data_IF_925563055123
#
_entry.id   IF_925563055123
#
_cell.length_a   1.000
_cell.length_b   1.000
_cell.length_c   1.000
_cell.angle_alpha   90.00
_cell.angle_beta   90.00
_cell.angle_gamma   90.00
#
_symmetry.space_group_name_H-M   'P 1'
#
loop_
_entity.id
_entity.type
_entity.pdbx_description
1 polymer ?
#
# COMPACT_ATOMS: atom_id res chain seq x y z
N UNK A 1 -19.18 -6.99 -3.54
CA UNK A 1 -18.50 -7.61 -3.07
C UNK A 1 -18.55 -7.32 -1.87
N UNK A 2 -18.53 -8.66 -1.18
CA UNK A 2 -18.53 -8.70 0.61
C UNK A 2 -17.07 -8.59 1.07
N UNK A 3 -16.61 -7.36 1.63
CA UNK A 3 -15.36 -7.10 2.16
C UNK A 3 -15.26 -7.77 3.38
N UNK A 4 -14.26 -8.56 3.47
CA UNK A 4 -14.29 -10.12 4.21
C UNK A 4 -13.37 -9.58 5.20
N UNK A 5 -13.97 -9.40 6.67
CA UNK A 5 -13.31 -9.07 7.86
C UNK A 5 -12.53 -10.09 8.56
N UNK A 6 -11.44 -11.15 8.64
CA UNK A 6 -11.19 -12.59 9.64
C UNK A 6 -10.45 -11.63 10.41
N UNK A 7 -10.70 -12.06 11.46
CA UNK A 7 -9.43 -11.92 12.88
C UNK A 7 -8.70 -13.17 12.67
N UNK A 8 -7.35 -12.75 12.21
CA UNK A 8 -6.21 -13.26 12.67
C UNK A 8 -5.66 -14.21 13.83
N UNK A 9 -6.22 -15.28 14.03
CA UNK A 9 -6.12 -15.64 15.14
C UNK A 9 -4.82 -16.16 15.94
N UNK A 10 -3.98 -15.38 16.65
CA UNK A 10 -3.55 -16.26 17.53
C UNK A 10 -2.48 -15.44 17.71
N UNK A 11 -2.45 -15.11 19.49
CA UNK A 11 -1.18 -14.23 20.18
C UNK A 11 0.02 -13.68 19.84
N UNK A 12 0.05 -12.58 18.94
CA UNK A 12 1.16 -12.05 18.61
C UNK A 12 1.63 -11.97 19.91
N UNK A 13 3.11 -11.44 19.93
CA UNK A 13 4.41 -11.36 20.87
C UNK A 13 4.15 -9.85 21.28
N UNK A 14 3.14 -9.10 20.73
CA UNK A 14 3.34 -7.48 21.16
C UNK A 14 1.77 -7.42 21.50
N UNK A 15 0.89 -8.37 21.62
CA UNK A 15 -0.62 -7.70 22.32
C UNK A 15 -1.56 -7.33 21.33
N UNK A 16 -2.90 -7.97 21.38
CA UNK A 16 -3.98 -8.00 20.45
C UNK A 16 -3.91 -8.61 19.13
N UNK A 17 -5.48 -8.79 19.13
CA UNK A 17 -5.55 -9.74 17.64
C UNK A 17 -5.20 -8.68 16.99
N UNK A 18 -4.58 -9.21 15.79
CA UNK A 18 -5.02 -8.79 14.33
C UNK A 18 -5.69 -8.74 13.63
N UNK A 19 -6.09 -7.74 12.54
CA UNK A 19 -7.69 -7.64 11.59
C UNK A 19 -6.39 -7.98 10.25
N UNK A 20 -7.60 -8.62 9.41
CA UNK A 20 -6.60 -8.65 8.17
C UNK A 20 -8.19 -8.56 7.50
N UNK A 21 -7.87 -7.47 6.36
CA UNK A 21 -9.53 -7.20 5.64
C UNK A 21 -8.85 -7.18 4.38
N UNK A 22 -10.01 -7.88 3.75
CA UNK A 22 -9.80 -8.49 2.46
C UNK A 22 -10.74 -6.97 1.69
N UNK A 23 -9.88 -6.26 0.62
CA UNK A 23 -10.83 -5.18 -0.19
C UNK A 23 -9.27 -4.51 -1.00
N UNK A 24 -10.18 -3.50 -1.96
CA UNK A 24 -9.30 -2.47 -2.11
C UNK A 24 -9.09 -1.46 -1.71
N UNK A 25 -7.92 -0.10 -1.32
CA UNK A 25 -7.97 0.53 -0.55
C UNK A 25 -9.11 1.28 -0.42
N UNK A 26 -9.41 1.98 -2.00
CA UNK A 26 -10.72 2.71 -2.21
C UNK A 26 -11.72 2.19 -1.83
N UNK A 27 -12.30 1.05 -1.42
CA UNK A 27 -13.65 0.44 -1.20
C UNK A 27 -13.72 0.24 0.04
N UNK A 28 -12.55 0.28 1.02
CA UNK A 28 -12.23 0.45 2.45
C UNK A 28 -12.13 1.64 3.13
N UNK A 29 -11.66 2.98 2.22
CA UNK A 29 -11.23 4.55 2.96
C UNK A 29 -12.46 5.06 3.97
N UNK A 30 -13.63 4.44 3.87
CA UNK A 30 -14.64 5.50 4.78
C UNK A 30 -14.54 4.89 6.17
N UNK A 31 -14.45 3.41 5.65
CA UNK A 31 -14.47 2.62 7.14
C UNK A 31 -13.05 2.61 7.60
N UNK A 32 -11.86 2.42 7.18
CA UNK A 32 -10.54 2.64 7.89
C UNK A 32 -10.92 3.91 8.12
N UNK A 33 -11.14 5.50 7.52
CA UNK A 33 -11.20 6.36 8.27
C UNK A 33 -11.88 6.38 9.71
N UNK A 34 -13.06 5.87 9.55
CA UNK A 34 -13.98 5.63 10.94
C UNK A 34 -13.48 5.35 11.76
N UNK A 35 -12.85 4.29 11.55
CA UNK A 35 -12.04 3.13 13.22
C UNK A 35 -10.72 3.31 13.12
N UNK A 36 -10.07 4.43 12.37
CA UNK A 36 -8.67 4.47 12.48
C UNK A 36 -7.88 5.77 12.39
N UNK A 37 -9.01 6.88 11.65
CA UNK A 37 -8.05 8.62 11.92
C UNK A 37 -7.72 8.66 13.36
N UNK A 38 -6.44 9.18 12.66
CA UNK A 38 -5.20 9.46 13.74
C UNK A 38 -4.54 8.45 14.90
N UNK A 39 -4.45 7.36 14.79
CA UNK A 39 -4.70 6.46 15.55
C UNK A 39 -3.59 5.90 15.25
N UNK A 40 -3.22 5.06 13.93
CA UNK A 40 -1.89 4.45 13.52
C UNK A 40 -0.36 5.34 13.58
N UNK A 41 0.19 4.44 14.15
CA UNK A 41 2.00 4.46 14.83
C UNK A 41 2.90 4.09 13.51
N UNK A 42 2.20 3.52 12.31
CA UNK A 42 3.39 2.97 11.37
C UNK A 42 2.23 2.28 10.47
N UNK A 43 2.54 2.62 8.76
CA UNK A 43 2.17 2.64 7.95
C UNK A 43 3.33 2.49 6.85
N UNK A 44 3.11 0.58 6.79
CA UNK A 44 3.67 0.15 5.19
C UNK A 44 2.82 -0.06 4.07
N UNK A 45 3.36 0.43 3.22
CA UNK A 45 2.56 0.56 1.05
C UNK A 45 3.47 -0.59 0.80
N UNK A 46 2.68 -0.87 -0.29
CA UNK A 46 3.94 -1.95 -1.43
C UNK A 46 2.55 -2.08 -2.32
N UNK A 47 2.17 -0.37 -3.16
CA UNK A 47 1.49 -0.26 -4.05
C UNK A 47 1.43 -1.13 -5.45
N UNK A 48 1.52 -1.19 -6.45
CA UNK A 48 1.26 -1.47 -7.89
C UNK A 48 2.00 -0.31 -8.24
N UNK A 49 3.60 -1.31 -8.93
CA UNK A 49 4.73 0.00 -9.32
C UNK A 49 4.10 0.56 -10.56
N UNK A 50 3.17 0.55 -11.31
CA UNK A 50 2.84 1.21 -12.62
C UNK A 50 3.67 0.48 -13.24
N UNK A 51 4.11 -0.51 -13.77
CA UNK A 51 5.33 -0.72 -14.51
C UNK A 51 4.61 -1.74 -15.71
N UNK A 52 3.30 -1.87 -15.98
CA UNK A 52 2.93 -2.35 -16.95
C UNK A 52 3.03 -4.27 -16.70
N UNK A 53 4.23 -4.73 -16.08
CA UNK A 53 4.29 -5.89 -16.22
C UNK A 53 2.85 -6.78 -15.23
N UNK A 54 2.44 -7.64 -16.12
CA UNK A 54 1.57 -8.54 -15.16
C UNK A 54 2.32 -9.40 -14.41
N UNK A 55 1.81 -9.76 -13.42
CA UNK A 55 2.41 -10.61 -12.25
C UNK A 55 1.91 -12.22 -12.64
N UNK A 56 2.68 -13.38 -12.83
CA UNK A 56 2.47 -14.35 -12.91
C UNK A 56 2.74 -15.03 -11.55
N UNK A 57 2.04 -15.44 -11.24
CA UNK A 57 2.34 -17.24 -10.49
C UNK A 57 2.73 -18.40 -10.69
N UNK A 58 3.62 -19.16 -10.23
CA UNK A 58 4.05 -20.33 -10.74
C UNK A 58 3.26 -21.18 -9.52
N UNK A 59 2.18 -21.93 -9.71
CA UNK A 59 1.82 -23.05 -8.69
C UNK A 59 2.66 -24.42 -8.84
N UNK A 60 3.27 -24.53 -7.32
CA UNK A 60 3.69 -25.96 -7.76
C UNK A 60 3.18 -26.92 -8.15
N UNK A 61 3.73 -27.72 -8.92
CA UNK A 61 2.93 -28.92 -9.52
C UNK A 61 2.42 -29.04 -10.82
N UNK A 62 2.54 -27.38 -11.10
CA UNK A 62 1.23 -26.92 -12.76
C UNK A 62 2.88 -27.02 -13.92
N UNK A 63 3.00 -27.49 -14.85
CA UNK A 63 3.64 -27.12 -15.78
C UNK A 63 3.51 -26.23 -16.77
N UNK A 64 2.29 -25.77 -16.45
CA UNK A 64 2.27 -24.51 -17.43
C UNK A 64 2.03 -22.90 -16.26
N UNK A 65 2.35 -22.17 -17.08
CA UNK A 65 2.28 -20.39 -16.25
C UNK A 65 1.33 -20.61 -16.22
N UNK A 66 -0.01 -20.29 -15.21
CA UNK A 66 -1.10 -19.97 -14.97
C UNK A 66 -0.65 -18.41 -14.68
N UNK A 67 -1.08 -17.47 -15.83
CA UNK A 67 -1.56 -16.31 -15.53
C UNK A 67 -2.49 -16.27 -15.04
N UNK A 68 -2.18 -16.08 -13.33
CA UNK A 68 -3.94 -15.56 -12.70
C UNK A 68 -3.55 -14.08 -12.58
N UNK A 69 -4.43 -13.34 -13.07
CA UNK A 69 -4.71 -11.73 -13.20
C UNK A 69 -4.51 -11.90 -11.78
N UNK A 70 -3.50 -11.42 -10.53
CA UNK A 70 -3.78 -11.10 -9.43
C UNK A 70 -4.13 -9.40 -9.60
N UNK A 71 -3.98 -8.38 -10.27
CA UNK A 71 -3.77 -7.34 -10.97
C UNK A 71 -3.56 -6.95 -12.58
N UNK A 72 -4.10 -6.21 -12.96
CA UNK A 72 -3.39 -5.53 -14.05
C UNK A 72 -2.53 -4.49 -14.01
N UNK A 73 -1.49 -3.91 -13.74
CA UNK A 73 -0.51 -2.82 -13.90
C UNK A 73 -0.67 -1.77 -15.06
N UNK A 74 -1.83 -2.64 -15.80
CA UNK A 74 -1.60 -1.58 -17.17
C UNK A 74 -2.73 -0.20 -17.12
N UNK A 75 -2.26 0.39 -15.61
CA UNK A 75 -2.88 1.46 -15.48
C UNK A 75 -1.89 2.79 -16.25
N UNK A 76 -2.55 3.72 -16.95
CA UNK A 76 -1.40 4.78 -17.46
C UNK A 76 -0.76 5.96 -16.42
N UNK A 77 0.21 5.96 -16.52
CA UNK A 77 0.33 6.96 -15.35
C UNK A 77 -0.30 8.44 -15.16
N UNK A 78 -0.90 9.10 -15.12
CA UNK A 78 -2.27 9.73 -14.60
C UNK A 78 -2.68 9.25 -14.30
N UNK A 79 -3.62 8.04 -13.94
CA UNK A 79 -4.60 7.18 -13.09
C UNK A 79 -3.77 6.72 -11.97
N UNK A 80 -2.33 6.20 -12.65
CA UNK A 80 -1.88 5.65 -10.84
C UNK A 80 -1.42 6.50 -10.07
N UNK A 81 -0.90 7.56 -10.70
CA UNK A 81 -0.81 8.91 -10.12
C UNK A 81 -2.00 9.36 -9.18
N UNK A 82 -3.18 9.57 -9.56
CA UNK A 82 -4.43 10.08 -8.79
C UNK A 82 -4.61 8.89 -8.01
N UNK A 83 -4.98 7.48 -8.50
CA UNK A 83 -5.15 6.24 -7.50
C UNK A 83 -3.83 6.51 -6.26
N UNK A 84 -3.08 6.94 -6.28
CA UNK A 84 -1.87 6.59 -5.61
C UNK A 84 -2.27 8.17 -4.34
N UNK A 85 -2.96 9.39 -5.06
CA UNK A 85 -3.11 10.80 -4.66
C UNK A 85 -3.93 10.14 -3.02
N UNK A 86 -4.90 9.69 -3.82
CA UNK A 86 -5.87 8.71 -2.90
C UNK A 86 -5.42 7.91 -2.16
N UNK A 87 -4.49 6.81 -2.42
CA UNK A 87 -4.04 6.44 -1.03
C UNK A 87 -3.33 6.88 -0.28
N UNK A 88 -2.31 7.81 -0.28
CA UNK A 88 -1.20 8.59 0.30
C UNK A 88 -2.03 9.55 1.36
N UNK A 89 -3.45 10.26 0.60
CA UNK A 89 -4.40 11.19 1.33
C UNK A 89 -4.86 10.22 2.90
N UNK A 90 -5.22 9.28 2.42
CA UNK A 90 -6.27 7.89 3.30
C UNK A 90 -4.94 7.79 4.61
N UNK A 91 -3.70 7.22 4.15
CA UNK A 91 -2.58 6.93 4.80
C UNK A 91 -2.57 8.51 5.81
N UNK A 92 -2.33 9.93 5.19
CA UNK A 92 -2.55 11.25 6.16
C UNK A 92 -3.22 11.03 7.47
N UNK A 93 -4.69 10.35 6.64
CA UNK A 93 -5.59 10.89 7.81
C UNK A 93 -5.30 9.22 8.75
N UNK A 94 -4.78 8.66 8.73
CA UNK A 94 -5.25 7.54 9.47
C UNK A 94 -3.95 7.51 10.24
N UNK A 95 -2.47 8.27 10.15
CA UNK A 95 -1.69 8.17 10.96
C UNK A 95 -1.67 9.58 12.05
N UNK A 96 -1.08 9.15 13.03
CA UNK A 96 -1.02 10.08 13.87
C UNK A 96 0.35 11.40 13.68
N UNK A 97 -0.14 12.40 14.49
CA UNK A 97 1.15 13.17 14.31
C UNK A 97 2.33 12.89 14.19
N UNK A 98 3.06 11.76 15.09
CA UNK A 98 4.19 11.06 15.54
C UNK A 98 4.71 9.92 14.60
N UNK A 99 3.41 9.34 13.66
CA UNK A 99 3.34 8.32 13.01
C UNK A 99 4.40 8.46 11.93
N UNK A 100 4.36 7.47 11.14
CA UNK A 100 5.81 7.44 10.29
C UNK A 100 4.95 6.21 8.58
N UNK A 101 5.10 6.89 7.61
CA UNK A 101 4.74 5.75 6.82
C UNK A 101 6.20 5.67 5.89
N UNK A 102 6.08 4.12 5.43
CA UNK A 102 6.91 3.72 4.69
C UNK A 102 6.38 3.57 3.18
N UNK A 103 6.65 3.50 1.71
CA UNK A 103 6.40 3.61 0.70
C UNK A 103 7.46 2.83 -0.17
N UNK A 104 7.02 1.64 -0.60
CA UNK A 104 7.76 0.41 -1.40
C UNK A 104 7.43 1.02 -2.77
N UNK A 105 8.74 1.17 -3.57
CA UNK A 105 7.87 1.87 -4.94
C UNK A 105 9.49 1.51 -5.81
N UNK A 106 8.79 1.15 -6.94
CA UNK A 106 9.84 1.28 -8.18
C UNK A 106 10.48 2.44 -8.76
N UNK A 107 11.74 2.51 -8.82
CA UNK A 107 12.36 3.58 -9.10
C UNK A 107 11.95 4.19 -10.10
N UNK A 108 11.07 3.92 -11.21
CA UNK A 108 10.33 4.79 -12.56
C UNK A 108 9.43 5.69 -11.76
N UNK A 109 8.84 5.62 -10.62
CA UNK A 109 7.88 6.21 -9.87
C UNK A 109 8.69 7.39 -8.86
N UNK A 110 9.41 6.42 -7.98
CA UNK A 110 10.04 6.94 -7.13
C UNK A 110 9.80 8.77 -6.97
N UNK A 111 10.64 9.66 -7.90
CA UNK A 111 10.30 11.06 -7.62
C UNK A 111 9.25 11.57 -7.90
N UNK A 112 8.30 10.93 -8.17
CA UNK A 112 6.84 11.40 -8.25
C UNK A 112 5.94 11.13 -7.50
N UNK A 113 6.85 10.46 -6.63
CA UNK A 113 5.93 9.41 -5.38
C UNK A 113 6.49 10.33 -4.57
N UNK A 114 7.74 11.04 -4.34
CA UNK A 114 8.21 11.74 -3.28
C UNK A 114 7.72 12.97 -3.27
N UNK A 115 7.41 13.79 -4.36
CA UNK A 115 6.64 15.37 -4.67
C UNK A 115 5.59 14.90 -4.34
N UNK A 116 4.51 13.80 -4.31
CA UNK A 116 3.25 13.66 -3.52
C UNK A 116 3.07 13.80 -2.49
N UNK A 117 4.00 12.75 -2.09
CA UNK A 117 4.38 12.72 -0.20
C UNK A 117 4.86 14.12 0.79
N UNK A 118 5.97 15.18 -0.38
CA UNK A 118 6.07 16.10 0.00
C UNK A 118 4.85 17.35 0.22
N UNK A 119 3.93 17.12 -0.75
CA UNK A 119 2.58 17.44 -0.79
C UNK A 119 1.63 17.71 0.13
N UNK A 120 1.17 16.53 0.61
CA UNK A 120 0.24 15.87 1.34
C UNK A 120 0.79 15.52 2.93
N UNK A 121 2.09 15.38 3.04
CA UNK A 121 2.41 15.41 4.43
C UNK A 121 3.86 16.59 4.77
N UNK A 122 4.12 17.34 3.88
CA UNK A 122 5.19 18.57 3.76
C UNK A 122 6.72 18.13 3.86
N UNK A 123 7.51 18.88 2.94
CA UNK A 123 8.71 18.32 3.34
C UNK A 123 9.75 18.18 4.16
N UNK A 124 9.40 18.87 5.30
CA UNK A 124 9.98 18.46 6.34
C UNK A 124 9.67 17.45 7.13
N UNK A 125 8.77 16.45 6.54
CA UNK A 125 8.24 15.37 7.63
C UNK A 125 9.46 14.23 6.50
N UNK A 126 9.78 14.55 5.56
CA UNK A 126 10.82 13.48 4.72
C UNK A 126 12.16 13.29 5.28
N UNK A 127 12.25 11.94 6.06
CA UNK A 127 13.06 11.01 6.69
C UNK A 127 14.17 10.77 6.13
N UNK A 128 13.67 9.78 4.79
CA UNK A 128 14.81 9.00 4.32
C UNK A 128 13.91 8.67 3.69
N UNK A 129 15.65 8.49 2.02
CA UNK A 129 15.40 6.96 0.97
C UNK A 129 16.18 6.14 1.21
N UNK A 130 14.82 4.92 1.49
CA UNK A 130 16.51 3.92 1.82
C UNK A 130 16.20 3.01 0.03
N UNK A 131 17.33 2.76 -0.17
CA UNK A 131 17.37 1.87 -1.77
C UNK A 131 17.96 0.07 -1.62
N UNK A 132 17.22 -0.31 -1.57
CA UNK A 132 17.46 -2.12 -1.75
C UNK A 132 17.85 -2.36 -2.68
N UNK A 133 18.97 -2.81 -2.81
CA UNK A 133 20.16 -2.82 -3.99
C UNK A 133 20.44 -4.11 -4.15
N UNK A 134 19.94 -5.29 -4.88
CA UNK A 134 20.66 -6.86 -4.97
C UNK A 134 20.74 -7.00 -5.81
N UNK A 135 22.02 -7.95 -5.95
CA UNK A 135 22.47 -8.60 -7.41
C UNK A 135 21.51 -9.74 -7.81
#
# INVERSE_FOLDING_TARGET
MRNFIAPVGEEYPFGGPGKFILGTVQAMAEQLRLEYANTVDLIYIDPPFGTGDGFSVKLPGVREKVKIPAYSDNMDTASYLEMMCGVLTLCHDLLKDTGSIYVHIDYRMCARIRLMLDEIFGESCFQNEIIWAYK
#
